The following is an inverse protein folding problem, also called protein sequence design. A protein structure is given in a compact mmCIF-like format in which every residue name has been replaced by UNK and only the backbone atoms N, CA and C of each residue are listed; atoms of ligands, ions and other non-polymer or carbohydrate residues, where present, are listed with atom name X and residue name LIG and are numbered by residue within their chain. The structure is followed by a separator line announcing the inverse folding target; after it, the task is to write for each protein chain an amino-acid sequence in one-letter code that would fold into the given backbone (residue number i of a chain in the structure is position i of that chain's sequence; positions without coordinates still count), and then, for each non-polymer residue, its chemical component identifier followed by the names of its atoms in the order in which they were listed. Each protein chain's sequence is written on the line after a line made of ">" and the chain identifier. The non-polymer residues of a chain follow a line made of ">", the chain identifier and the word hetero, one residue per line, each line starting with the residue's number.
data_IF_013893621792
#
_entry.id   IF_013893621792
#
_cell.length_a   1.000
_cell.length_b   1.000
_cell.length_c   1.000
_cell.angle_alpha   90.00
_cell.angle_beta   90.00
_cell.angle_gamma   90.00
#
_symmetry.space_group_name_H-M   'P 1'
#
loop_
_entity.id
_entity.type
_entity.pdbx_description
1 polymer ?
#
# COMPACT_ATOMS: atom_id res chain seq x y z
N UNK A 1 7.22 8.14 8.22
CA UNK A 1 6.20 7.66 9.65
C UNK A 1 4.96 6.96 9.32
N UNK A 2 4.78 5.68 9.73
CA UNK A 2 4.24 4.29 9.29
C UNK A 2 2.65 4.83 9.94
N UNK A 3 1.77 4.71 9.11
CA UNK A 3 0.10 4.68 9.62
C UNK A 3 -0.08 3.67 10.60
N UNK A 4 1.37 3.14 11.24
CA UNK A 4 0.43 2.03 12.36
C UNK A 4 0.13 2.52 13.66
N UNK A 5 -0.62 3.46 13.88
CA UNK A 5 -1.50 3.74 14.82
C UNK A 5 -1.83 1.74 15.28
N UNK A 6 -1.74 1.34 16.23
CA UNK A 6 -2.33 0.00 16.60
C UNK A 6 -3.38 0.45 16.66
N UNK A 7 -4.48 -0.04 15.84
CA UNK A 7 -5.61 -0.26 16.22
C UNK A 7 -6.15 -1.70 16.56
N UNK A 8 -6.65 -2.03 17.32
CA UNK A 8 -7.36 -3.11 18.22
C UNK A 8 -8.06 -4.21 17.52
N UNK A 9 -8.46 -3.53 15.97
CA UNK A 9 -9.18 -4.44 15.21
C UNK A 9 -9.32 -3.46 13.45
N UNK A 10 -9.45 -4.48 12.58
CA UNK A 10 -9.64 -3.88 10.85
C UNK A 10 -10.44 -2.69 11.07
N UNK A 11 -11.44 -3.21 11.62
CA UNK A 11 -13.09 -2.28 11.82
C UNK A 11 -12.43 -0.85 12.31
N UNK A 12 -11.60 -1.05 13.29
CA UNK A 12 -11.18 0.41 13.60
C UNK A 12 -10.34 1.24 12.76
N UNK A 13 -9.51 0.79 12.25
CA UNK A 13 -8.54 0.92 11.20
C UNK A 13 -8.65 1.30 9.92
N UNK A 14 -9.73 0.91 9.59
CA UNK A 14 -11.12 1.01 8.32
C UNK A 14 -11.56 2.42 8.96
N UNK A 15 -12.40 2.95 10.05
CA UNK A 15 -12.81 3.91 10.80
C UNK A 15 -12.04 4.99 10.52
N UNK A 16 -10.27 4.88 11.30
CA UNK A 16 -9.74 5.90 11.22
C UNK A 16 -9.15 6.60 9.81
N UNK A 17 -8.98 5.09 9.21
CA UNK A 17 -8.39 5.61 7.59
C UNK A 17 -9.41 6.94 7.18
N UNK A 18 -10.60 6.72 7.25
CA UNK A 18 -11.53 7.20 6.52
C UNK A 18 -12.03 8.67 7.14
N UNK A 19 -11.91 8.46 8.40
CA UNK A 19 -12.24 9.98 9.53
C UNK A 19 -10.88 10.53 8.97
N UNK A 20 -9.86 10.38 9.35
CA UNK A 20 -8.45 11.13 8.24
C UNK A 20 -8.57 11.29 6.97
N UNK A 21 -8.85 10.76 5.66
CA UNK A 21 -9.28 11.31 4.69
C UNK A 21 -10.19 12.53 4.79
N UNK A 22 -11.48 11.91 5.25
CA UNK A 22 -12.76 12.85 5.74
C UNK A 22 -12.33 14.43 5.73
N UNK A 23 -11.21 14.59 6.66
CA UNK A 23 -10.26 15.41 7.43
C UNK A 23 -9.45 16.17 6.45
N UNK A 24 -8.90 15.52 5.69
CA UNK A 24 -7.89 15.56 4.40
C UNK A 24 -6.20 15.75 5.20
N UNK A 25 -6.31 14.95 6.39
CA UNK A 25 -5.03 14.80 6.89
C UNK A 25 -4.32 13.34 6.16
N UNK A 26 -4.92 12.52 5.43
CA UNK A 26 -4.34 11.84 4.51
C UNK A 26 -5.02 12.05 3.03
N UNK A 27 -4.37 11.29 2.46
CA UNK A 27 -5.02 11.19 1.00
C UNK A 27 -4.48 9.92 0.71
N UNK A 28 -4.91 9.58 -0.67
CA UNK A 28 -4.90 7.90 -1.00
C UNK A 28 -3.16 7.76 -0.97
N UNK A 29 -2.61 8.64 -1.61
CA UNK A 29 -1.36 8.45 -1.72
C UNK A 29 -0.49 8.26 -0.46
N UNK A 30 -1.05 8.58 0.79
CA UNK A 30 -0.16 8.55 1.91
C UNK A 30 -0.97 7.42 2.71
N UNK A 31 -1.89 6.54 1.98
CA UNK A 31 -2.03 5.13 2.58
C UNK A 31 -1.10 4.36 1.73
N UNK A 32 -0.89 4.21 0.49
CA UNK A 32 -0.37 3.42 -0.35
C UNK A 32 1.27 3.56 0.72
N UNK A 33 1.99 4.79 0.92
CA UNK A 33 3.20 4.91 1.42
C UNK A 33 3.34 4.54 2.90
N UNK A 34 2.34 4.13 3.43
CA UNK A 34 2.69 3.87 4.79
C UNK A 34 1.15 2.93 5.84
N UNK A 35 0.39 2.64 4.96
CA UNK A 35 -0.54 1.42 5.78
C UNK A 35 0.34 0.08 5.38
N UNK A 36 0.13 -0.35 6.50
CA UNK A 36 1.00 -1.69 6.71
C UNK A 36 -0.33 -3.33 7.44
N UNK A 37 -0.08 -4.25 7.00
CA UNK A 37 0.57 -4.50 5.89
C UNK A 37 0.47 -4.14 4.47
N UNK A 38 2.01 -4.19 3.38
CA UNK A 38 1.95 -3.73 2.48
C UNK A 38 0.45 -4.04 1.54
N UNK A 39 -0.11 -5.24 1.86
CA UNK A 39 -0.71 -6.07 0.96
C UNK A 39 -2.32 -5.11 1.38
N UNK A 40 -2.44 -4.81 2.56
CA UNK A 40 -3.77 -4.02 3.06
C UNK A 40 -3.67 -2.47 2.16
N UNK A 41 -2.66 -1.88 1.54
CA UNK A 41 -2.29 -0.57 1.07
C UNK A 41 -2.78 -0.94 -0.14
N UNK A 42 -2.81 -1.97 -1.11
CA UNK A 42 -2.98 -2.21 -2.26
C UNK A 42 -4.83 -2.62 -1.90
N UNK A 43 -5.38 -2.92 -0.93
CA UNK A 43 -6.55 -2.98 -0.89
C UNK A 43 -7.26 -2.42 -0.44
N UNK A 44 -8.01 -2.25 -1.56
CA UNK A 44 -8.89 -0.99 -1.65
C UNK A 44 -10.05 -0.93 -0.30
N UNK A 45 -10.61 -2.64 -0.21
CA UNK A 45 -11.55 -2.86 1.09
C UNK A 45 -11.30 -2.53 2.35
N UNK A 46 -9.79 -2.93 2.44
CA UNK A 46 -8.68 -2.83 3.77
C UNK A 46 -9.09 -1.51 4.42
N UNK A 47 -9.02 -0.16 3.62
CA UNK A 47 -9.17 1.06 3.90
C UNK A 47 -10.55 1.66 3.68
N UNK A 48 -11.67 1.20 2.56
CA UNK A 48 -12.67 1.99 2.29
C UNK A 48 -14.21 1.16 2.63
N UNK A 49 -13.69 -0.19 2.51
CA UNK A 49 -14.86 -0.86 3.29
C UNK A 49 -15.89 -0.88 4.58
N UNK A 50 -16.77 -1.44 4.68
CA UNK A 50 -17.53 -1.62 6.12
C UNK A 50 -17.20 -2.52 6.56
N UNK A 51 -17.10 -2.86 7.84
CA UNK A 51 -17.77 -3.62 8.95
C UNK A 51 -19.58 -3.73 8.41
N UNK A 52 -20.22 -3.94 7.47
CA UNK A 52 -21.53 -3.58 7.67
C UNK A 52 -22.39 -3.64 5.94
N UNK A 53 -21.91 -2.31 5.15
CA UNK A 53 -22.31 -2.58 3.65
C UNK A 53 -21.86 -0.80 3.08
N UNK A 54 -20.78 -0.85 2.20
CA UNK A 54 -20.41 0.34 1.55
C UNK A 54 -19.61 -0.22 1.02
N UNK A 55 -19.31 0.74 0.14
CA UNK A 55 -18.84 0.91 -1.95
C UNK A 55 -17.84 2.06 -1.51
N UNK A 56 -16.83 1.43 -2.32
CA UNK A 56 -15.34 1.85 -2.85
C UNK A 56 -15.90 3.16 -3.39
N UNK A 57 -16.33 3.66 -4.41
CA UNK A 57 -17.22 4.64 -5.10
C UNK A 57 -17.33 5.87 -4.24
N UNK A 58 -17.20 5.75 -2.79
CA UNK A 58 -17.33 6.89 -2.15
C UNK A 58 -16.48 8.18 -1.76
N UNK A 59 -15.21 7.86 -1.86
CA UNK A 59 -13.94 8.35 -2.26
C UNK A 59 -12.96 8.27 -3.29
N UNK A 60 -13.65 8.50 -4.46
CA UNK A 60 -13.38 8.28 -5.91
C UNK A 60 -11.79 9.07 -6.07
N UNK A 61 -11.55 10.58 -5.52
CA UNK A 61 -10.53 11.02 -5.21
C UNK A 61 -8.94 10.14 -4.91
N UNK A 62 -9.46 9.50 -3.28
CA UNK A 62 -8.22 8.96 -2.49
C UNK A 62 -8.21 7.76 -3.21
N UNK A 63 -9.06 7.05 -4.05
CA UNK A 63 -8.64 5.68 -4.78
C UNK A 63 -7.67 6.33 -5.98
N UNK A 64 -8.19 7.29 -6.76
CA UNK A 64 -7.20 7.96 -7.99
C UNK A 64 -6.36 8.10 -7.59
N UNK A 65 -5.97 8.62 -6.09
CA UNK A 65 -4.60 9.04 -5.97
C UNK A 65 -3.87 7.89 -5.22
N UNK A 66 -4.42 6.98 -4.92
CA UNK A 66 -3.88 5.75 -4.25
C UNK A 66 -3.16 4.91 -5.72
N UNK A 67 -4.02 4.98 -6.57
CA UNK A 67 -3.40 4.13 -7.82
C UNK A 67 -2.51 4.50 -8.01
N UNK A 68 -2.52 5.91 -8.79
CA UNK A 68 -1.89 6.91 -9.03
C UNK A 68 -0.37 6.80 -8.34
N UNK A 69 -0.53 6.75 -6.84
CA UNK A 69 0.66 6.73 -5.75
C UNK A 69 1.64 5.08 -6.33
N UNK A 70 0.81 4.23 -6.32
CA UNK A 70 1.69 2.74 -6.77
C UNK A 70 1.37 2.56 -8.00
N UNK A 71 1.07 3.39 -9.12
CA UNK A 71 1.86 2.80 -10.46
C UNK A 71 3.05 3.83 -10.40
N UNK A 72 3.15 4.83 -9.66
CA UNK A 72 4.34 5.38 -9.99
C UNK A 72 5.44 4.49 -8.81
N UNK A 73 5.22 4.16 -7.77
CA UNK A 73 6.15 3.43 -7.15
C UNK A 73 6.79 1.81 -7.62
N UNK A 74 5.74 1.34 -8.47
CA UNK A 74 6.07 0.28 -9.69
C UNK A 74 6.74 0.29 -10.41
N UNK A 75 6.80 1.34 -10.88
CA UNK A 75 7.25 1.62 -12.29
C UNK A 75 8.42 2.46 -11.82
N UNK A 76 8.86 3.23 -11.13
CA UNK A 76 10.02 3.85 -9.94
C UNK A 76 11.10 1.78 -9.65
N UNK A 77 10.22 1.39 -9.04
CA UNK A 77 11.09 -0.12 -8.78
C UNK A 77 11.06 -1.16 -9.57
N UNK A 78 9.80 -1.63 -10.61
CA UNK A 78 10.04 -2.62 -11.46
C UNK A 78 10.48 -2.60 -12.88
N UNK A 79 9.88 -1.42 -13.43
CA UNK A 79 9.82 -0.97 -14.54
C UNK A 79 9.18 -2.26 -15.22
N UNK A 80 10.10 -2.33 -16.27
CA UNK A 80 9.80 -3.54 -17.59
C UNK A 80 10.17 -4.82 -17.14
N UNK A 81 11.19 -5.04 -15.53
CA UNK A 81 11.73 -6.16 -15.25
C UNK A 81 10.57 -7.03 -14.47
N UNK A 82 10.13 -8.18 -15.33
CA UNK A 82 9.20 -8.92 -15.39
C UNK A 82 9.54 -10.11 -14.12
N UNK A 83 10.84 -10.55 -14.00
CA UNK A 83 11.83 -11.20 -12.73
C UNK A 83 11.69 -9.57 -11.39
N UNK A 84 11.61 -8.66 -11.24
CA UNK A 84 11.70 -8.28 -10.16
C UNK A 84 10.01 -8.03 -9.80
N UNK A 85 8.99 -7.69 -10.88
CA UNK A 85 7.62 -7.71 -11.04
C UNK A 85 7.21 -9.40 -10.36
N UNK A 86 8.02 -10.59 -10.56
CA UNK A 86 7.64 -11.68 -9.85
C UNK A 86 8.25 -11.77 -8.19
N UNK A 87 9.28 -11.37 -7.78
CA UNK A 87 9.97 -11.18 -6.74
C UNK A 87 8.96 -10.84 -5.57
N UNK A 88 8.45 -9.19 -6.05
CA UNK A 88 7.40 -8.56 -5.81
C UNK A 88 6.00 -9.43 -4.99
N UNK A 89 5.70 -9.55 -6.15
CA UNK A 89 4.03 -10.32 -6.21
C UNK A 89 4.16 -11.37 -5.45
N UNK A 90 5.52 -12.22 -5.19
CA UNK A 90 5.94 -13.40 -4.29
C UNK A 90 6.09 -12.81 -2.77
N UNK A 91 6.82 -11.43 -2.65
CA UNK A 91 6.44 -11.22 -1.17
C UNK A 91 5.92 -10.96 -0.30
N UNK A 92 4.60 -9.83 -1.28
CA UNK A 92 3.92 -9.47 -1.24
C UNK A 92 2.75 -9.86 0.10
N UNK A 93 2.46 -10.90 0.16
CA UNK A 93 1.11 -11.44 1.08
C UNK A 93 1.68 -11.20 2.80
N UNK A 94 3.18 -12.03 2.69
CA UNK A 94 4.23 -12.37 4.04
C UNK A 94 4.34 -10.83 4.25
N UNK A 95 4.33 -10.14 3.58
CA UNK A 95 5.36 -8.86 4.06
C UNK A 95 4.71 -7.45 4.90
N UNK A 96 5.22 -7.71 6.05
CA UNK A 96 4.41 -6.91 7.06
C UNK A 96 4.54 -5.15 7.28
N UNK A 97 5.65 -5.15 6.56
CA UNK A 97 5.94 -3.60 6.10
C UNK A 97 5.15 -3.16 5.16
N UNK A 98 5.48 -1.77 4.92
CA UNK A 98 4.79 -0.60 3.72
C UNK A 98 4.79 -1.26 2.20
N UNK A 99 4.45 -0.72 1.14
CA UNK A 99 4.80 -1.25 -0.14
C UNK A 99 6.04 -0.62 -0.39
N UNK A 100 6.65 0.84 -0.28
CA UNK A 100 7.90 1.39 -0.82
C UNK A 100 8.85 0.34 0.13
N UNK A 101 9.19 -0.55 1.66
CA UNK A 101 9.70 -1.29 1.90
C UNK A 101 10.26 -2.30 1.22
N UNK A 102 8.66 -2.72 0.76
CA UNK A 102 9.19 -4.00 -0.10
C UNK A 102 9.92 -4.18 -1.38
N UNK A 103 9.18 -2.48 -2.26
CA UNK A 103 10.26 -2.33 -3.12
C UNK A 103 11.36 -1.94 -2.75
N UNK A 104 12.15 -1.46 -2.03
CA UNK A 104 13.22 -1.40 -2.04
C UNK A 104 13.89 -2.32 -1.52
N UNK A 105 13.07 -3.44 -1.28
CA UNK A 105 13.92 -4.94 -0.66
C UNK A 105 14.11 -5.83 -1.43
N UNK A 106 12.99 -6.00 -2.43
CA UNK A 106 12.98 -6.43 -3.80
C UNK A 106 14.31 -5.99 -4.73
N UNK A 107 14.75 -4.52 -4.60
CA UNK A 107 15.56 -3.86 -5.72
C UNK A 107 16.78 -4.36 -5.70
N UNK A 108 17.12 -3.74 -3.60
CA UNK A 108 18.68 -4.25 -3.49
C UNK A 108 19.05 -5.86 -3.48
N UNK A 109 17.74 -6.57 -3.16
CA UNK A 109 18.46 -7.78 -3.28
C UNK A 109 18.65 -8.33 -4.83
N UNK A 110 18.83 -7.35 -5.64
CA UNK A 110 19.67 -7.77 -6.68
C UNK A 110 20.82 -7.37 -7.04
N UNK A 111 20.82 -5.90 -6.32
CA UNK A 111 22.30 -5.53 -6.60
C UNK A 111 23.76 -6.41 -5.97
N UNK A 112 22.97 -7.43 -4.71
CA UNK A 112 24.56 -8.38 -4.48
C UNK A 112 24.40 -9.64 -5.39
N UNK A 113 23.53 -9.71 -6.00
CA UNK A 113 24.08 -11.34 -7.19
C UNK A 113 24.98 -10.49 -8.48
N UNK A 114 24.87 -8.96 -8.66
CA UNK A 114 26.04 -8.67 -9.45
C UNK A 114 27.21 -8.18 -8.90
N UNK A 115 28.14 -9.29 -8.67
CA UNK A 115 29.44 -9.77 -8.27
C UNK A 115 30.47 -10.97 -9.42
N UNK A 116 31.12 -10.64 -10.59
CA UNK A 116 31.69 -11.92 -11.13
C UNK A 116 32.92 -12.15 -9.75
#
# INVERSE_FOLDING_TARGET
>A
MSLAVPMDTAAEDVRWVRDCLDRGLLTGADVIRHKVPACWALDEDQWLGDIGHPDRHDRPAAVLAARAEADRLFDAALGGDPEAWWRAARALPDFAGTLPELLARVTDGDSVSKRP
#
